data_IF_555366577715
#
_entry.id   IF_555366577715
#
_cell.length_a   1.000
_cell.length_b   1.000
_cell.length_c   1.000
_cell.angle_alpha   90.00
_cell.angle_beta   90.00
_cell.angle_gamma   90.00
#
_symmetry.space_group_name_H-M   'P 1'
#
loop_
_entity.id
_entity.type
_entity.pdbx_description
1 polymer ?
#
# COMPACT_ATOMS: atom_id res chain seq x y z
N UNK A 1 -3.90 -14.18 -6.79
CA UNK A 1 -3.58 -13.28 -8.15
C UNK A 1 -4.43 -12.14 -7.18
N UNK A 2 -5.83 -12.82 -7.32
CA UNK A 2 -7.02 -11.69 -6.46
C UNK A 2 -6.52 -10.54 -5.50
N UNK A 3 -6.76 -12.32 -4.31
CA UNK A 3 -6.45 -11.46 -2.74
C UNK A 3 -4.96 -10.21 -2.78
N UNK A 4 -4.11 -10.65 -3.49
CA UNK A 4 -3.15 -10.17 -3.16
C UNK A 4 -2.46 -8.75 -4.22
N UNK A 5 -3.67 -8.70 -4.57
CA UNK A 5 -4.03 -7.40 -6.31
C UNK A 5 -4.95 -6.27 -5.28
N UNK A 6 -5.96 -7.33 -4.28
CA UNK A 6 -7.09 -6.04 -3.59
C UNK A 6 -6.32 -6.05 -2.63
N UNK A 7 -5.55 -5.95 -2.24
CA UNK A 7 -4.48 -6.04 -1.22
C UNK A 7 -3.45 -4.58 -1.81
N UNK A 8 -3.24 -4.58 -2.77
CA UNK A 8 -2.00 -3.88 -3.55
C UNK A 8 -2.64 -2.70 -3.67
N UNK A 9 -4.41 -2.42 -3.87
CA UNK A 9 -5.08 -1.14 -4.33
C UNK A 9 -5.50 -0.81 -2.97
N UNK A 10 -5.70 -1.17 -2.17
CA UNK A 10 -5.86 -0.94 -0.58
C UNK A 10 -4.96 -0.44 -0.19
N UNK A 11 -4.97 1.05 0.12
CA UNK A 11 -3.73 2.38 1.00
C UNK A 11 -3.35 2.13 1.71
N UNK A 12 -2.08 1.48 2.01
CA UNK A 12 -1.10 1.47 3.64
C UNK A 12 -1.39 -0.55 3.81
N UNK A 13 -1.83 -1.17 2.85
CA UNK A 13 -1.54 -2.84 2.89
C UNK A 13 -0.65 -2.99 1.84
N UNK A 14 0.13 -4.16 2.32
CA UNK A 14 1.50 -4.37 0.78
C UNK A 14 1.22 -5.32 0.44
N UNK A 15 0.51 -6.16 -0.70
CA UNK A 15 0.22 -6.98 -1.60
C UNK A 15 1.42 -8.05 -1.15
N UNK A 16 2.32 -7.87 -1.23
CA UNK A 16 3.58 -8.88 -1.39
C UNK A 16 3.82 -9.29 -0.14
N UNK A 17 3.89 -8.53 1.13
CA UNK A 17 3.49 -8.87 2.34
C UNK A 17 2.47 -9.74 2.74
N UNK A 18 1.44 -9.83 2.06
CA UNK A 18 0.11 -10.53 2.26
C UNK A 18 0.72 -11.82 1.58
N UNK A 19 0.88 -11.86 0.40
CA UNK A 19 1.33 -13.27 -0.52
C UNK A 19 2.39 -14.04 0.42
N UNK A 20 3.08 -13.10 1.22
CA UNK A 20 4.15 -13.56 2.26
C UNK A 20 3.41 -14.67 3.24
N UNK A 21 2.40 -13.85 3.81
CA UNK A 21 1.76 -14.28 5.18
C UNK A 21 1.09 -15.70 4.56
N UNK A 22 0.34 -15.51 3.44
CA UNK A 22 -0.37 -16.92 2.53
C UNK A 22 0.30 -17.63 2.22
N UNK A 23 1.78 -17.97 2.38
CA UNK A 23 2.73 -18.89 1.89
C UNK A 23 2.92 -19.28 0.46
N UNK A 24 2.16 -17.79 -0.07
CA UNK A 24 2.21 -18.34 -1.77
C UNK A 24 3.36 -17.08 -2.40
N UNK A 25 3.97 -16.18 -1.68
CA UNK A 25 5.38 -15.91 -2.06
C UNK A 25 6.29 -16.90 -2.83
N UNK A 26 6.35 -17.65 -1.24
CA UNK A 26 7.60 -18.68 -2.32
C UNK A 26 7.18 -19.82 -3.35
N UNK A 27 6.14 -19.95 -3.50
CA UNK A 27 4.89 -20.91 -4.63
C UNK A 27 5.78 -19.74 -5.62
N UNK A 28 5.01 -18.38 -5.92
CA UNK A 28 5.28 -17.67 -6.73
C UNK A 28 6.78 -17.87 -7.44
N UNK A 29 7.37 -17.34 -6.15
CA UNK A 29 9.44 -17.48 -6.97
C UNK A 29 9.56 -18.73 -7.65
N UNK A 30 8.71 -19.48 -7.09
CA UNK A 30 9.45 -21.08 -7.50
C UNK A 30 9.24 -21.43 -8.76
N UNK A 31 7.95 -20.47 -9.07
CA UNK A 31 6.92 -20.84 -10.15
C UNK A 31 8.00 -19.78 -11.20
N UNK A 32 8.36 -18.85 -10.69
CA UNK A 32 9.12 -17.71 -11.79
C UNK A 32 10.19 -18.72 -11.97
N UNK A 33 11.16 -18.90 -10.91
CA UNK A 33 12.47 -19.56 -11.16
C UNK A 33 12.17 -20.95 -12.05
N UNK A 34 11.75 -22.10 -11.90
CA UNK A 34 11.28 -22.72 -12.82
C UNK A 34 10.33 -22.61 -14.47
N UNK A 35 10.28 -21.33 -14.32
CA UNK A 35 9.45 -20.89 -16.17
C UNK A 35 8.22 -21.55 -15.81
N UNK A 36 7.23 -21.97 -15.02
CA UNK A 36 5.98 -22.08 -14.97
C UNK A 36 5.38 -21.49 -15.48
N UNK A 37 5.09 -21.86 -16.40
CA UNK A 37 4.03 -20.01 -17.10
C UNK A 37 2.65 -20.44 -17.10
N UNK A 38 2.52 -21.51 -16.65
CA UNK A 38 1.02 -21.91 -16.82
C UNK A 38 0.70 -21.39 -15.16
N UNK A 39 1.25 -21.98 -14.29
CA UNK A 39 1.52 -20.81 -12.89
C UNK A 39 0.91 -19.47 -12.68
N UNK A 40 1.69 -18.96 -13.25
CA UNK A 40 2.09 -17.24 -13.52
C UNK A 40 0.76 -17.25 -14.21
N UNK A 41 0.25 -17.63 -15.33
CA UNK A 41 -0.80 -17.23 -16.22
C UNK A 41 -2.49 -16.93 -15.10
N UNK A 42 -2.32 -18.25 -14.59
CA UNK A 42 -3.74 -18.33 -13.62
C UNK A 42 -3.29 -17.14 -12.34
N UNK A 43 -2.00 -17.27 -11.80
CA UNK A 43 -2.16 -15.71 -11.00
C UNK A 43 -2.48 -14.63 -11.49
N UNK A 44 -2.00 -14.53 -12.96
CA UNK A 44 -2.27 -13.09 -13.39
C UNK A 44 -3.84 -12.75 -13.72
N UNK A 45 -4.22 -13.97 -14.14
CA UNK A 45 -5.71 -13.59 -14.42
C UNK A 45 -6.52 -13.69 -13.44
N UNK A 46 -5.83 -14.14 -12.33
CA UNK A 46 -6.61 -13.83 -11.07
C UNK A 46 -6.62 -12.68 -10.31
N UNK A 47 -5.27 -12.04 -10.69
CA UNK A 47 -4.65 -10.75 -10.77
C UNK A 47 -5.65 -10.10 -11.25
N UNK A 48 -5.86 -9.86 -12.75
CA UNK A 48 -6.58 -9.08 -13.52
C UNK A 48 -7.82 -8.69 -13.22
N UNK A 49 -8.58 -9.86 -12.76
CA UNK A 49 -9.91 -9.98 -12.39
C UNK A 49 -10.46 -9.23 -10.98
N UNK A 50 -9.31 -9.44 -9.86
CA UNK A 50 -9.22 -8.91 -8.93
C UNK A 50 -8.82 -7.23 -8.84
N UNK A 51 -8.14 -6.75 -9.81
CA UNK A 51 -7.97 -5.45 -10.23
C UNK A 51 -9.08 -4.72 -10.66
N UNK A 52 -9.81 -5.55 -11.82
CA UNK A 52 -11.31 -4.65 -11.73
C UNK A 52 -12.34 -4.95 -11.79
N UNK A 53 -12.16 -6.31 -10.40
CA UNK A 53 -13.49 -5.83 -9.60
C UNK A 53 -13.35 -5.06 -8.61
N UNK A 54 -12.28 -4.90 -7.91
CA UNK A 54 -11.88 -4.33 -6.64
C UNK A 54 -11.70 -2.75 -7.23
N UNK A 55 -11.65 -2.80 -8.27
CA UNK A 55 -11.21 -0.61 -9.12
C UNK A 55 -12.41 -0.51 -8.86
N UNK A 56 -13.71 -1.35 -9.72
CA UNK A 56 -15.28 -0.70 -9.97
C UNK A 56 -15.75 -0.73 -8.45
N UNK A 57 -15.69 -1.76 -7.56
CA UNK A 57 -16.30 -1.48 -6.16
C UNK A 57 -15.52 -0.10 -5.00
N UNK A 58 -14.19 0.00 -5.46
CA UNK A 58 -13.72 1.24 -5.26
C UNK A 58 -14.50 2.77 -5.42
N UNK A 59 -14.50 2.56 -6.55
CA UNK A 59 -14.90 3.66 -6.98
C UNK A 59 -16.08 3.60 -7.07
N UNK A 60 -17.05 2.67 -7.14
CA UNK A 60 -18.44 3.01 -6.33
C UNK A 60 -18.67 3.11 -5.21
N UNK A 61 -18.16 2.97 -4.14
CA UNK A 61 -18.10 3.28 -2.56
C UNK A 61 -17.35 4.81 -2.80
N UNK A 62 -16.07 5.23 -3.21
CA UNK A 62 -16.06 6.49 -3.94
C UNK A 62 -17.59 7.43 -4.18
N UNK A 63 -17.83 7.29 -5.52
CA UNK A 63 -19.19 7.85 -5.51
C UNK A 63 -20.38 8.23 -4.89
N UNK A 64 -20.35 7.02 -4.05
CA UNK A 64 -22.41 6.73 -3.32
C UNK A 64 -21.76 7.38 -2.07
N UNK A 65 -20.71 7.03 -1.46
CA UNK A 65 -20.36 7.52 0.31
C UNK A 65 -18.56 7.85 0.32
N UNK A 66 -18.88 9.35 -0.70
CA UNK A 66 -17.53 9.56 -0.54
C UNK A 66 -16.37 9.62 1.00
N UNK A 67 -17.16 10.57 1.69
CA UNK A 67 -16.91 11.47 2.85
C UNK A 67 -16.41 10.09 3.94
N UNK A 68 -16.91 8.52 3.57
CA UNK A 68 -17.24 7.69 4.63
C UNK A 68 -15.77 6.62 4.41
N UNK A 69 -15.80 6.56 2.77
CA UNK A 69 -14.72 5.80 2.16
C UNK A 69 -13.68 6.37 2.64
N UNK A 70 -13.53 8.19 2.42
CA UNK A 70 -11.98 8.69 2.66
C UNK A 70 -11.66 8.47 4.38
N UNK A 71 -12.62 8.67 4.82
CA UNK A 71 -12.13 8.24 6.15
C UNK A 71 -11.58 7.38 6.65
N UNK A 72 -12.56 6.10 6.29
CA UNK A 72 -11.93 4.78 5.72
C UNK A 72 -10.69 4.21 5.50
N UNK A 73 -10.02 5.28 4.03
CA UNK A 73 -8.66 5.15 3.56
C UNK A 73 -8.14 5.88 4.84
N UNK A 74 -8.12 6.99 5.20
CA UNK A 74 -7.12 7.69 6.12
C UNK A 74 -7.06 6.94 7.14
N UNK A 75 -8.22 6.50 8.03
CA UNK A 75 -7.91 5.52 9.08
C UNK A 75 -6.69 4.22 8.76
N UNK A 76 -6.93 3.40 7.68
CA UNK A 76 -6.03 3.11 7.42
C UNK A 76 -4.29 3.36 7.13
N UNK A 77 -4.30 4.39 6.25
CA UNK A 77 -3.00 4.71 6.22
C UNK A 77 -2.57 5.29 7.11
N UNK A 78 -3.20 6.21 8.33
CA UNK A 78 -2.73 6.40 9.91
C UNK A 78 -2.18 5.29 10.78
N UNK A 79 -2.82 4.10 10.50
CA UNK A 79 -2.84 2.37 11.10
C UNK A 79 -1.51 2.18 10.56
N UNK A 80 -1.30 2.14 9.36
CA UNK A 80 0.26 1.50 8.96
C UNK A 80 1.19 2.21 9.22
N UNK A 81 1.39 3.57 9.94
CA UNK A 81 2.41 4.64 10.10
C UNK A 81 2.51 3.80 12.01
N UNK A 82 1.73 2.99 12.64
CA UNK A 82 2.43 2.46 13.79
C UNK A 82 3.77 1.71 13.51
N UNK A 83 3.69 0.92 12.06
CA UNK A 83 5.11 0.06 12.25
C UNK A 83 6.06 0.73 11.90
N UNK A 84 6.25 2.26 11.09
CA UNK A 84 7.52 2.78 11.05
C UNK A 84 7.90 3.83 12.46
N UNK A 85 7.05 4.23 12.71
CA UNK A 85 7.47 4.84 14.10
C UNK A 85 8.06 4.13 15.17
N UNK A 86 7.18 2.61 15.31
CA UNK A 86 7.69 1.45 16.68
C UNK A 86 9.83 1.12 15.83
N UNK A 87 9.48 0.80 14.53
CA UNK A 87 11.15 0.71 13.83
C UNK A 87 11.84 1.76 14.49
N UNK A 88 11.42 2.79 13.93
CA UNK A 88 12.34 4.37 14.42
C UNK A 88 12.65 4.23 15.92
N UNK A 89 11.86 4.22 16.56
CA UNK A 89 11.93 4.09 18.34
C UNK A 89 13.13 3.20 18.49
N UNK A 90 12.78 1.78 17.78
CA UNK A 90 13.87 0.82 18.43
C UNK A 90 15.38 0.62 17.22
N UNK A 91 15.16 1.29 16.46
CA UNK A 91 16.55 1.81 16.16
C UNK A 91 17.43 3.08 16.16
N UNK A 92 16.75 4.23 17.06
CA UNK A 92 17.15 5.33 17.58
C UNK A 92 17.77 4.87 18.44
N UNK A 93 19.03 4.52 19.05
CA UNK A 93 19.66 4.30 20.48
C UNK A 93 19.79 6.13 20.52
N UNK A 94 19.97 6.77 19.98
CA UNK A 94 20.50 7.83 20.03
C UNK A 94 19.63 9.07 20.12
N UNK A 95 20.03 10.49 19.80
CA UNK A 95 18.91 12.13 19.76
C UNK A 95 17.91 11.24 18.72
N UNK A 96 16.59 11.62 19.04
CA UNK A 96 15.03 11.63 18.58
C UNK A 96 14.66 12.94 17.73
N UNK A 97 15.59 14.17 18.27
CA UNK A 97 15.74 15.32 17.50
C UNK A 97 16.02 15.36 15.93
N UNK A 98 17.24 14.72 15.29
CA UNK A 98 17.49 14.57 14.08
C UNK A 98 15.89 14.12 13.23
N UNK A 99 15.37 13.09 13.70
CA UNK A 99 14.10 12.45 13.21
C UNK A 99 12.48 13.24 12.74
N UNK A 100 12.63 14.15 14.25
CA UNK A 100 11.95 15.38 13.51
C UNK A 100 11.94 16.55 13.04
N UNK A 101 13.37 16.94 12.98
CA UNK A 101 13.78 17.83 11.96
C UNK A 101 13.45 17.42 10.61
N UNK A 102 13.65 15.93 10.45
CA UNK A 102 13.83 15.53 8.86
C UNK A 102 12.38 15.39 8.81
N UNK A 103 11.31 14.96 9.66
CA UNK A 103 10.07 14.77 9.28
C UNK A 103 9.01 16.28 9.11
N UNK A 104 9.32 17.37 9.93
CA UNK A 104 8.86 18.95 9.79
C UNK A 104 9.20 19.16 8.05
N UNK A 105 10.76 18.90 7.93
CA UNK A 105 11.39 19.58 6.55
C UNK A 105 10.11 18.83 5.90
N UNK A 106 10.17 17.55 5.40
CA UNK A 106 9.78 16.61 4.36
C UNK A 106 8.03 17.18 4.33
N UNK A 107 7.37 17.45 5.65
CA UNK A 107 5.72 18.08 5.91
C UNK A 107 5.85 19.57 4.91
N UNK A 108 7.01 20.60 5.35
CA UNK A 108 6.66 21.69 4.97
C UNK A 108 7.03 21.83 2.95
N UNK A 109 7.99 20.72 2.78
CA UNK A 109 8.06 20.46 1.34
C UNK A 109 7.46 20.03 0.62
N UNK A 110 6.80 19.05 1.19
CA UNK A 110 4.83 18.65 0.66
C UNK A 110 4.22 19.82 0.60
N UNK A 111 3.91 20.54 1.47
CA UNK A 111 2.87 21.35 1.52
C UNK A 111 3.38 22.34 0.37
N UNK A 112 4.42 22.85 0.45
CA UNK A 112 5.30 23.86 -0.32
C UNK A 112 4.49 23.23 -2.00
N UNK A 113 4.92 21.90 -2.04
CA UNK A 113 4.72 21.45 -3.78
C UNK A 113 3.37 21.25 -4.18
N UNK A 114 2.57 21.22 -2.78
CA UNK A 114 1.14 20.78 -2.97
C UNK A 114 0.34 22.31 -3.48
N UNK A 115 0.13 23.31 -3.08
CA UNK A 115 0.35 24.45 -3.33
C UNK A 115 1.32 24.96 -4.46
N UNK A 116 2.25 24.55 -4.99
CA UNK A 116 2.42 25.13 -6.47
C UNK A 116 2.02 24.17 -7.48
N UNK A 117 1.17 22.90 -7.41
CA UNK A 117 0.42 22.31 -7.96
C UNK A 117 -0.98 22.99 -8.23
N UNK A 118 -1.19 23.23 -7.18
CA UNK A 118 -2.91 23.48 -7.34
C UNK A 118 -3.33 24.69 -8.34
N UNK A 119 -2.20 25.62 -8.86
CA UNK A 119 -2.06 27.31 -8.95
C UNK A 119 -1.89 27.09 -10.83
N UNK A 120 -1.61 25.54 -11.07
CA UNK A 120 -1.80 25.57 -12.61
C UNK A 120 -3.18 25.32 -12.67
#
# INVERSE_FOLDING_TARGET
>A
GLIAICAMILPGISGSFLLLLLGQYQYMLNALNSRNIIEILVFVIGAAIGILGFSKLLNFLLEKYESATMAFLIGIMVGTLRLPIMKITSTIQGSWIPCIILALIAFVLIIVLEKKFKKE
#
